data_IF_886749778164
#
_entry.id   IF_886749778164
#
_cell.length_a   1.000
_cell.length_b   1.000
_cell.length_c   1.000
_cell.angle_alpha   90.00
_cell.angle_beta   90.00
_cell.angle_gamma   90.00
#
_symmetry.space_group_name_H-M   'P 1'
#
loop_
_entity.id
_entity.type
_entity.pdbx_description
1 polymer ?
#
# COMPACT_ATOMS: atom_id res chain seq x y z
N UNK A 1 -5.12 -22.53 -11.81
CA UNK A 1 -4.25 -22.21 -10.58
C UNK A 1 -3.74 -20.57 -11.03
N UNK A 2 -4.19 -19.57 -10.47
CA UNK A 2 -3.06 -18.05 -10.68
C UNK A 2 -2.10 -18.04 -9.41
N UNK A 3 -1.00 -17.60 -10.17
CA UNK A 3 0.12 -17.76 -9.77
C UNK A 3 0.09 -16.49 -8.17
N UNK A 4 -1.16 -15.58 -8.28
CA UNK A 4 -1.27 -14.84 -7.35
C UNK A 4 -2.07 -14.94 -5.39
N UNK A 5 -2.63 -16.84 -6.35
CA UNK A 5 -3.47 -17.04 -5.12
C UNK A 5 -3.54 -18.41 -4.76
N UNK A 6 -3.45 -18.61 -3.62
CA UNK A 6 -3.15 -20.01 -2.93
C UNK A 6 -3.75 -20.18 -1.67
N UNK A 7 -4.08 -21.60 -1.40
CA UNK A 7 -4.89 -22.07 -0.74
C UNK A 7 -4.65 -23.11 0.25
N UNK A 8 -4.39 -23.35 1.66
CA UNK A 8 -3.89 -24.62 1.98
C UNK A 8 -5.19 -25.08 3.21
N UNK A 9 -5.26 -25.95 3.14
CA UNK A 9 -6.20 -27.01 4.00
C UNK A 9 -5.15 -26.66 5.30
N UNK A 10 -6.02 -26.24 6.72
CA UNK A 10 -5.68 -26.41 7.85
C UNK A 10 -6.16 -27.50 8.63
N UNK A 11 -6.56 -27.75 9.93
CA UNK A 11 -7.23 -28.10 10.86
C UNK A 11 -8.46 -27.97 10.92
N UNK A 12 -8.71 -26.25 11.03
CA UNK A 12 -9.93 -25.13 11.39
C UNK A 12 -10.85 -24.73 10.04
N UNK A 13 -10.05 -25.26 8.95
CA UNK A 13 -10.71 -25.08 7.54
C UNK A 13 -9.69 -25.24 6.41
N UNK A 14 -9.91 -23.20 5.42
CA UNK A 14 -9.22 -23.02 4.81
C UNK A 14 -8.33 -21.72 4.92
N UNK A 15 -7.18 -21.54 4.83
CA UNK A 15 -6.48 -20.74 4.95
C UNK A 15 -6.45 -20.15 3.41
N UNK A 16 -6.74 -18.63 2.90
CA UNK A 16 -6.54 -17.93 1.54
C UNK A 16 -5.47 -16.92 1.72
N UNK A 17 -4.28 -17.44 0.96
CA UNK A 17 -3.66 -15.98 0.94
C UNK A 17 -3.32 -15.37 -0.88
N UNK A 18 -3.46 -14.36 -0.80
CA UNK A 18 -3.45 -13.40 -2.14
C UNK A 18 -2.16 -12.90 -1.91
N UNK A 19 -0.82 -12.37 -2.83
CA UNK A 19 -0.47 -11.84 -3.16
C UNK A 19 -0.55 -9.97 -3.41
N UNK A 20 -0.39 -9.25 -3.31
CA UNK A 20 -0.47 -7.85 -3.22
C UNK A 20 -0.65 -7.85 -4.95
N UNK A 21 -1.79 -7.00 -5.61
CA UNK A 21 -1.68 -6.45 -6.93
C UNK A 21 -1.13 -5.70 -7.15
N UNK A 22 -0.44 -5.67 -7.84
CA UNK A 22 1.00 -4.31 -8.20
C UNK A 22 0.30 -3.83 -9.21
N UNK A 23 -0.87 -3.98 -10.18
CA UNK A 23 -0.95 -3.91 -11.92
C UNK A 23 -2.28 -2.90 -11.41
N UNK A 24 -2.26 -1.96 -12.01
CA UNK A 24 -3.50 -1.08 -12.45
C UNK A 24 -5.06 -1.93 -13.10
N UNK A 25 -5.01 -3.01 -12.93
CA UNK A 25 -6.24 -3.31 -13.31
C UNK A 25 -6.72 -4.33 -12.15
N UNK A 26 -7.80 -4.73 -11.79
CA UNK A 26 -7.84 -5.87 -10.98
C UNK A 26 -8.21 -7.28 -11.55
N UNK A 27 -8.00 -7.96 -10.94
CA UNK A 27 -7.80 -9.40 -11.29
C UNK A 27 -8.82 -10.35 -10.54
N UNK A 28 -9.48 -11.01 -10.94
CA UNK A 28 -10.16 -12.33 -10.38
C UNK A 28 -9.51 -13.83 -10.37
N UNK A 29 -9.95 -14.31 -9.53
CA UNK A 29 -10.05 -16.22 -9.12
C UNK A 29 -10.46 -16.80 -8.72
N UNK A 30 -10.40 -17.82 -9.00
CA UNK A 30 -11.50 -19.38 -7.91
C UNK A 30 -10.43 -20.15 -7.57
N UNK A 31 -11.57 -20.66 -6.21
CA UNK A 31 -10.81 -21.72 -5.63
C UNK A 31 -11.94 -22.36 -5.48
N UNK A 32 -12.02 -24.03 -6.07
CA UNK A 32 -12.81 -24.98 -5.88
C UNK A 32 -12.00 -25.64 -4.79
N UNK A 33 -13.27 -25.80 -3.73
CA UNK A 33 -12.77 -26.97 -2.60
C UNK A 33 -13.78 -28.10 -2.73
N UNK A 34 -13.29 -29.46 -2.46
CA UNK A 34 -14.41 -30.42 -3.16
C UNK A 34 -13.78 -31.22 -1.63
N UNK A 35 -15.32 -31.85 -0.65
CA UNK A 35 -15.70 -32.45 -0.35
C UNK A 35 -15.83 -33.46 -0.41
N UNK A 36 -15.53 -34.90 -0.02
CA UNK A 36 -16.14 -36.57 -0.60
C UNK A 36 -15.34 -37.50 0.21
N UNK A 37 -15.88 -38.60 0.06
CA UNK A 37 -15.82 -40.36 -0.09
C UNK A 37 -14.31 -40.77 -1.16
N UNK A 38 -14.45 -39.94 -2.17
CA UNK A 38 -13.28 -40.19 -3.04
C UNK A 38 -13.87 -41.23 -4.28
N UNK A 39 -15.45 -41.56 -3.75
CA UNK A 39 -16.21 -42.51 -4.54
C UNK A 39 -17.77 -41.38 -5.48
N UNK A 40 -18.47 -41.42 -4.77
CA UNK A 40 -19.46 -40.55 -5.73
C UNK A 40 -20.28 -39.70 -5.01
N UNK A 41 -20.21 -39.43 -4.15
CA UNK A 41 -20.80 -38.03 -3.09
C UNK A 41 -19.44 -37.20 -3.05
N UNK A 42 -19.56 -36.55 -3.86
CA UNK A 42 -18.47 -34.86 -4.18
C UNK A 42 -19.45 -34.08 -3.73
N UNK A 43 -19.01 -32.94 -2.65
CA UNK A 43 -19.27 -31.40 -2.91
C UNK A 43 -18.84 -31.02 -3.06
N UNK A 44 -18.95 -29.82 -4.32
CA UNK A 44 -17.90 -28.95 -4.53
C UNK A 44 -18.44 -27.48 -3.94
N UNK A 45 -17.47 -26.54 -3.06
CA UNK A 45 -18.15 -25.24 -3.44
C UNK A 45 -16.70 -24.10 -3.70
N UNK A 46 -17.35 -23.52 -4.62
CA UNK A 46 -17.03 -22.60 -5.34
C UNK A 46 -15.93 -21.22 -4.29
N UNK A 47 -15.54 -20.54 -4.42
CA UNK A 47 -14.75 -19.25 -3.94
C UNK A 47 -14.12 -18.13 -4.58
N UNK A 48 -14.51 -17.21 -4.83
CA UNK A 48 -14.42 -16.33 -5.60
C UNK A 48 -13.19 -15.33 -5.16
N UNK A 49 -12.42 -15.06 -5.53
CA UNK A 49 -11.49 -14.12 -5.04
C UNK A 49 -10.96 -12.97 -6.12
N UNK A 50 -11.61 -11.47 -5.51
CA UNK A 50 -11.42 -10.23 -6.72
C UNK A 50 -10.43 -9.08 -5.99
N UNK A 51 -9.60 -8.67 -6.41
CA UNK A 51 -8.58 -7.65 -6.16
C UNK A 51 -8.77 -6.76 -6.99
N UNK A 52 -9.16 -5.15 -6.29
CA UNK A 52 -8.94 -4.11 -7.59
C UNK A 52 -7.56 -3.77 -7.42
N UNK A 53 -7.20 -3.61 -8.48
CA UNK A 53 -6.21 -2.89 -8.96
C UNK A 53 -5.65 -1.66 -8.08
N UNK A 54 -4.45 -0.88 -8.22
CA UNK A 54 -3.87 0.21 -7.55
C UNK A 54 -4.24 1.15 -8.53
N UNK A 55 -4.54 2.26 -8.17
CA UNK A 55 -4.64 3.93 -8.93
C UNK A 55 -3.37 3.88 -9.32
N UNK A 56 -2.98 3.69 -10.48
CA UNK A 56 -2.06 4.56 -11.11
C UNK A 56 -1.75 6.20 -10.74
N UNK A 57 -2.35 6.65 -10.62
CA UNK A 57 -2.59 8.01 -10.73
C UNK A 57 -2.11 8.48 -8.79
N UNK A 58 -2.39 7.48 -7.86
CA UNK A 58 -1.64 7.91 -6.83
C UNK A 58 -0.55 7.51 -6.08
N UNK A 59 0.16 8.16 -5.38
CA UNK A 59 1.48 7.46 -4.86
C UNK A 59 0.38 6.43 -3.60
N UNK A 60 1.10 5.58 -3.55
CA UNK A 60 0.68 4.21 -2.87
C UNK A 60 2.11 3.77 -1.85
N UNK A 61 1.70 3.73 -1.03
CA UNK A 61 2.73 3.43 0.42
C UNK A 61 2.52 2.45 1.49
N UNK A 62 3.02 1.59 1.54
CA UNK A 62 3.15 0.29 2.78
C UNK A 62 3.36 0.74 4.12
N UNK A 63 2.94 0.98 5.07
CA UNK A 63 3.52 1.28 6.37
C UNK A 63 2.99 0.37 7.25
N UNK A 64 3.81 0.32 8.54
CA UNK A 64 3.43 -1.11 9.20
C UNK A 64 3.38 0.06 11.07
N UNK A 65 2.44 -0.02 11.29
CA UNK A 65 2.42 0.89 12.67
C UNK A 65 2.30 -0.45 13.84
N UNK A 66 3.15 -0.09 14.97
CA UNK A 66 3.31 -0.87 15.92
C UNK A 66 2.72 0.10 16.80
N UNK A 67 2.69 -1.41 17.84
CA UNK A 67 2.17 -0.74 19.15
C UNK A 67 2.53 0.18 19.86
N UNK A 68 3.39 0.74 19.83
CA UNK A 68 4.44 1.42 20.62
C UNK A 68 4.07 3.47 19.78
N UNK A 69 3.99 2.93 18.34
CA UNK A 69 3.66 4.29 17.89
C UNK A 69 2.89 3.91 17.14
N UNK A 70 1.22 4.33 17.49
CA UNK A 70 0.05 4.04 16.58
C UNK A 70 0.14 5.49 15.31
N UNK A 71 0.64 7.08 15.57
CA UNK A 71 0.89 7.88 14.68
C UNK A 71 2.17 7.91 13.60
N UNK A 72 1.66 8.18 12.28
CA UNK A 72 2.28 8.06 11.74
C UNK A 72 2.49 9.71 10.49
N UNK A 73 3.66 10.33 10.09
CA UNK A 73 3.60 11.46 8.79
C UNK A 73 3.82 10.85 7.69
N UNK A 74 3.21 11.32 6.73
CA UNK A 74 3.79 11.38 5.39
C UNK A 74 4.74 12.18 4.88
N UNK A 75 5.48 11.46 3.91
CA UNK A 75 6.88 11.91 3.53
C UNK A 75 7.09 13.21 2.95
N UNK A 76 5.85 14.21 2.90
CA UNK A 76 5.75 15.20 2.24
C UNK A 76 5.95 16.92 2.75
N UNK A 77 7.68 17.12 2.42
CA UNK A 77 7.72 18.24 2.84
C UNK A 77 7.35 19.42 2.73
N UNK A 78 6.49 19.70 1.61
CA UNK A 78 5.69 20.43 0.81
C UNK A 78 4.26 21.00 0.94
N UNK A 79 3.79 21.75 1.42
CA UNK A 79 2.39 22.24 0.87
C UNK A 79 1.88 20.97 -0.26
N UNK A 80 0.98 20.22 -0.06
CA UNK A 80 0.47 19.02 -1.08
C UNK A 80 -0.95 19.47 -1.56
N UNK A 81 -1.42 19.09 -2.40
CA UNK A 81 -3.24 19.24 -2.50
C UNK A 81 -3.69 18.03 -2.95
N UNK A 82 -4.19 17.18 -2.01
CA UNK A 82 -4.22 15.60 -2.25
C UNK A 82 -5.70 15.13 -1.64
N UNK A 83 -6.30 14.17 -1.69
CA UNK A 83 -7.10 12.90 -1.19
C UNK A 83 -6.04 11.89 -0.55
N UNK A 84 -6.31 11.47 0.57
CA UNK A 84 -5.49 10.84 1.51
C UNK A 84 -6.44 9.64 1.81
N UNK A 85 -6.36 8.10 1.53
CA UNK A 85 -6.87 7.24 2.04
C UNK A 85 -5.40 6.68 3.20
N UNK A 86 -5.89 6.66 4.05
CA UNK A 86 -5.41 5.91 5.39
C UNK A 86 -5.00 4.49 5.29
N UNK A 87 -5.86 3.37 4.65
CA UNK A 87 -6.25 2.13 4.44
C UNK A 87 -7.14 1.26 5.57
N UNK A 88 -7.12 2.35 7.01
CA UNK A 88 -7.93 1.96 7.58
C UNK A 88 -9.41 2.30 7.95
N UNK A 89 -9.71 2.88 6.79
CA UNK A 89 -11.55 2.96 6.12
C UNK A 89 -11.37 4.93 6.49
N UNK A 90 -10.55 5.46 6.97
CA UNK A 90 -10.05 7.20 6.91
C UNK A 90 -10.05 7.68 5.65
N UNK A 91 -10.74 8.71 5.29
CA UNK A 91 -10.26 9.30 3.81
C UNK A 91 -10.22 10.62 4.37
N UNK A 92 -8.99 11.58 3.94
CA UNK A 92 -8.89 12.91 4.37
C UNK A 92 -9.26 13.50 2.67
N UNK A 93 -9.96 14.85 2.74
CA UNK A 93 -10.09 15.08 1.35
C UNK A 93 -9.42 16.40 1.39
N UNK A 94 -8.98 17.29 0.59
CA UNK A 94 -8.60 18.93 0.24
C UNK A 94 -7.54 19.13 1.76
N UNK A 95 -6.48 17.97 1.36
CA UNK A 95 -5.31 17.93 2.37
C UNK A 95 -4.24 18.81 2.03
N UNK A 96 -4.11 20.11 2.47
CA UNK A 96 -2.92 20.97 1.86
C UNK A 96 -1.69 21.22 2.48
N UNK A 97 -1.81 20.59 3.93
CA UNK A 97 -0.67 20.68 5.15
C UNK A 97 0.44 19.97 4.54
N UNK A 98 1.77 20.12 4.76
CA UNK A 98 2.77 19.28 4.75
C UNK A 98 2.89 18.90 5.69
N UNK A 99 3.81 17.21 5.72
CA UNK A 99 4.12 16.15 6.61
C UNK A 99 2.08 15.98 7.34
N UNK A 100 1.40 15.47 6.27
CA UNK A 100 0.31 15.02 6.54
C UNK A 100 -0.02 13.98 7.48
N UNK A 101 -0.58 13.92 8.99
CA UNK A 101 -0.63 12.96 9.78
C UNK A 101 -1.49 12.08 10.10
N UNK A 102 -1.57 10.48 10.57
CA UNK A 102 -2.66 9.82 11.01
C UNK A 102 -2.18 9.39 12.44
N UNK A 103 -3.32 8.83 13.30
CA UNK A 103 -3.77 7.80 14.57
C UNK A 103 -4.55 6.98 14.21
N UNK A 104 -3.40 6.08 13.92
CA UNK A 104 -4.27 4.34 13.73
C UNK A 104 -4.63 3.86 15.51
N UNK A 105 -6.32 3.78 15.10
CA UNK A 105 -6.77 2.94 16.22
C UNK A 105 -6.09 1.82 16.80
N UNK A 106 -5.79 0.74 16.03
CA UNK A 106 -4.43 -0.60 16.08
C UNK A 106 -3.34 -1.18 15.15
N UNK A 107 -2.48 -1.48 16.26
CA UNK A 107 -1.13 -1.70 14.62
C UNK A 107 -1.73 -2.58 13.82
N UNK A 108 -1.01 -2.65 12.54
CA UNK A 108 -1.19 -3.57 11.55
C UNK A 108 -0.42 -2.71 10.44
N UNK A 109 -0.09 -3.29 9.39
CA UNK A 109 0.35 -3.50 8.22
C UNK A 109 -1.23 -2.67 7.15
N UNK A 110 -0.55 -1.17 6.85
CA UNK A 110 -1.97 -0.50 5.98
C UNK A 110 -1.42 0.01 4.61
N UNK A 111 -1.77 0.05 3.89
CA UNK A 111 -1.44 0.58 2.58
C UNK A 111 -1.98 2.06 2.27
N UNK A 112 -1.23 3.16 2.45
CA UNK A 112 -1.57 4.43 2.19
C UNK A 112 -1.39 4.89 0.83
N UNK A 113 -2.79 5.57 0.34
CA UNK A 113 -2.81 5.92 -1.11
C UNK A 113 -3.06 7.63 -0.71
N UNK A 114 -2.32 8.69 -1.49
CA UNK A 114 -2.40 9.94 -1.74
C UNK A 114 -2.77 10.08 -3.29
N UNK A 115 -3.60 10.78 -3.88
CA UNK A 115 -4.25 11.69 -5.04
C UNK A 115 -4.29 12.65 -4.91
N UNK A 116 -3.26 13.43 -6.29
CA UNK A 116 -3.59 14.71 -6.05
C UNK A 116 -1.93 15.04 -6.93
N UNK A 117 -2.19 16.65 -5.74
CA UNK A 117 -0.27 17.16 -6.38
C UNK A 117 -0.04 16.94 -5.39
N UNK A 118 1.13 16.33 -5.37
CA UNK A 118 2.56 16.43 -4.29
C UNK A 118 3.74 16.30 -5.01
N UNK A 119 4.63 17.18 -4.55
CA UNK A 119 5.46 17.98 -5.25
C UNK A 119 7.02 17.25 -4.86
N UNK A 120 6.91 17.01 -3.73
CA UNK A 120 8.32 16.78 -2.49
C UNK A 120 7.89 15.88 -2.19
N UNK A 121 9.21 14.95 -1.72
CA UNK A 121 9.55 13.74 -0.81
C UNK A 121 10.52 14.25 -0.07
N UNK A 122 9.90 14.18 1.11
CA UNK A 122 11.53 13.97 2.16
C UNK A 122 11.19 13.07 3.73
N UNK A 123 11.55 12.03 3.99
CA UNK A 123 12.12 11.44 5.20
C UNK A 123 12.59 12.12 6.08
N UNK A 124 13.21 12.80 6.42
CA UNK A 124 14.67 13.14 6.89
C UNK A 124 14.19 13.92 7.69
N UNK A 125 13.18 15.14 7.24
CA UNK A 125 12.67 15.81 8.55
C UNK A 125 11.55 16.04 8.72
N UNK A 126 11.01 14.47 9.09
CA UNK A 126 9.48 14.59 9.01
C UNK A 126 9.66 14.81 11.02
N UNK A 127 8.29 15.40 11.29
CA UNK A 127 8.10 16.10 13.07
C UNK A 127 8.62 15.10 13.88
N UNK A 128 8.50 13.59 13.31
CA UNK A 128 9.07 12.38 14.59
C UNK A 128 10.10 11.88 14.31
N UNK A 129 11.24 11.76 14.82
CA UNK A 129 11.91 11.17 14.63
C UNK A 129 11.88 9.78 14.35
N UNK A 130 12.43 9.10 13.55
CA UNK A 130 12.40 7.62 13.59
C UNK A 130 11.11 7.03 13.28
N UNK A 131 9.94 7.68 12.90
CA UNK A 131 9.12 7.53 12.03
C UNK A 131 9.30 6.83 10.37
N UNK A 132 10.24 6.99 10.16
CA UNK A 132 10.81 6.62 8.76
C UNK A 132 10.91 5.39 8.57
N UNK A 133 11.19 4.60 9.77
CA UNK A 133 11.16 3.08 9.72
C UNK A 133 9.70 1.79 9.88
N UNK A 134 8.72 3.25 9.94
CA UNK A 134 7.32 2.38 9.62
C UNK A 134 7.13 2.28 8.00
N UNK A 135 7.83 3.37 7.23
CA UNK A 135 7.61 3.22 5.76
C UNK A 135 8.57 1.40 5.44
N UNK A 136 7.66 0.63 4.59
CA UNK A 136 8.20 -0.92 4.17
C UNK A 136 8.67 -0.77 2.63
N UNK A 137 7.31 -0.16 1.92
CA UNK A 137 6.81 -0.31 0.46
C UNK A 137 6.47 0.82 -0.19
N UNK A 138 7.19 1.21 -1.47
CA UNK A 138 6.42 1.85 -2.48
C UNK A 138 5.65 0.92 -3.81
N UNK A 139 4.55 0.90 -3.52
CA UNK A 139 3.68 0.34 -4.28
C UNK A 139 3.52 0.90 -6.13
N UNK A 140 3.05 2.16 -6.16
CA UNK A 140 3.00 3.30 -6.79
C UNK A 140 3.70 4.40 -6.46
N UNK A 141 4.45 5.11 -7.43
CA UNK A 141 4.68 6.80 -7.88
C UNK A 141 3.65 7.25 -7.78
N UNK A 142 2.93 6.92 -8.65
CA UNK A 142 1.68 7.85 -8.91
C UNK A 142 2.02 9.32 -9.86
N UNK A 143 1.08 9.96 -10.42
CA UNK A 143 1.09 10.90 -11.34
C UNK A 143 1.03 12.34 -10.73
N UNK A 144 1.77 12.24 -9.68
CA UNK A 144 1.34 13.53 -8.55
C UNK A 144 1.93 14.46 -8.82
N UNK A 145 3.14 14.87 -9.78
CA UNK A 145 3.50 15.71 -10.23
C UNK A 145 5.05 16.18 -9.31
N UNK A 146 6.17 15.39 -8.79
CA UNK A 146 7.30 15.39 -8.01
C UNK A 146 8.19 16.03 -8.90
N UNK A 147 8.89 17.07 -8.43
CA UNK A 147 9.95 17.60 -8.70
C UNK A 147 11.44 17.96 -8.15
N UNK A 148 11.22 17.21 -6.45
CA UNK A 148 11.85 16.96 -5.70
C UNK A 148 11.73 15.41 -4.92
N UNK A 149 12.83 14.80 -5.19
CA UNK A 149 13.23 13.56 -3.94
C UNK A 149 14.16 13.77 -2.81
N UNK A 150 14.74 15.20 -2.67
CA UNK A 150 15.60 14.87 -2.04
C UNK A 150 15.19 14.40 -0.71
N UNK A 151 16.47 13.37 -0.10
CA UNK A 151 16.03 12.42 1.26
C UNK A 151 15.11 12.14 0.98
N UNK A 152 14.37 11.78 0.56
CA UNK A 152 13.05 11.04 0.24
C UNK A 152 12.70 9.87 1.05
N UNK A 153 13.70 9.03 0.90
CA UNK A 153 13.70 8.03 2.11
C UNK A 153 15.38 7.80 2.84
N UNK A 154 15.83 9.06 3.60
CA UNK A 154 16.59 8.82 4.28
C UNK A 154 16.14 8.38 5.91
N UNK A 155 16.87 7.87 6.08
CA UNK A 155 16.48 7.12 7.41
C UNK A 155 14.93 5.71 7.30
N UNK A 156 14.96 5.34 6.04
CA UNK A 156 14.01 4.45 6.15
C UNK A 156 14.17 3.23 6.41
N UNK A 157 15.39 3.06 7.09
CA UNK A 157 15.64 1.34 6.83
C UNK A 157 15.15 0.19 6.90
N UNK A 158 13.86 -0.37 6.96
CA UNK A 158 13.33 -0.68 6.75
C UNK A 158 11.98 -0.94 5.49
N UNK A 159 12.40 0.24 4.80
CA UNK A 159 11.73 0.14 2.89
C UNK A 159 12.75 -0.78 2.24
N UNK A 160 11.68 -1.79 2.19
CA UNK A 160 12.68 -3.50 1.45
C UNK A 160 12.03 -3.12 -0.51
N UNK A 161 11.28 -2.21 -0.92
CA UNK A 161 10.83 -1.95 -2.10
C UNK A 161 10.53 -1.09 -2.58
N UNK A 162 11.15 -0.64 -3.44
CA UNK A 162 10.93 0.54 -4.39
C UNK A 162 10.23 -0.10 -6.40
N UNK A 163 9.12 0.72 -6.35
CA UNK A 163 9.17 -0.08 -7.99
C UNK A 163 9.56 0.81 -8.59
N UNK A 164 9.71 0.41 -10.18
CA UNK A 164 10.69 1.05 -10.71
C UNK A 164 9.01 2.16 -11.45
N UNK A 165 9.36 3.50 -12.28
CA UNK A 165 8.48 4.45 -12.66
C UNK A 165 7.98 3.79 -13.67
N UNK A 166 7.17 3.55 -13.48
CA UNK A 166 5.96 3.14 -14.98
C UNK A 166 4.60 4.09 -14.89
N UNK A 167 4.36 5.48 -14.24
CA UNK A 167 3.81 6.63 -14.27
C UNK A 167 4.82 7.95 -14.58
N UNK A 168 5.75 7.82 -14.91
CA UNK A 168 6.34 9.23 -15.56
C UNK A 168 6.50 10.16 -14.55
N UNK A 169 6.10 9.54 -12.97
CA UNK A 169 6.40 10.53 -11.51
C UNK A 169 7.26 11.13 -11.78
N UNK A 170 8.57 10.68 -12.19
CA UNK A 170 10.06 11.47 -11.90
C UNK A 170 10.31 12.37 -13.34
N UNK A 171 9.38 12.41 -14.21
CA UNK A 171 9.93 13.16 -15.84
C UNK A 171 9.76 14.65 -15.57
N UNK A 172 9.65 14.99 -13.85
CA UNK A 172 9.91 16.62 -14.01
C UNK A 172 11.28 16.80 -12.43
N UNK A 173 11.47 15.92 -12.02
CA UNK A 173 12.38 15.37 -10.98
C UNK A 173 13.88 16.30 -10.92
N UNK A 174 14.17 17.39 -10.17
CA UNK A 174 15.31 18.10 -10.43
C UNK A 174 16.33 18.01 -9.66
N UNK A 175 16.06 17.40 -8.54
CA UNK A 175 16.77 17.36 -7.13
C UNK A 175 15.84 15.85 -6.82
N UNK A 176 17.76 15.28 -6.35
CA UNK A 176 17.74 13.96 -5.79
C UNK A 176 18.19 13.47 -4.51
#
# INVERSE_FOLDING_TARGET
>A
NSDWLSATKTEQGLTITAETNSSGSSRTATITVSAGDGKQNQTEQVVTVSQTGLDLDAFILGIDITSSSLKTYLPFDKAIDATIDWGDGSIEENVTSAYPSHTYTDPGYYIVSVKGSVTSLNSYDIPDYGLGNQFKEVYNWGRTGLTSMARAFQNCRELKRIPSDNTEAFAKVTTF
#
